data_IF_325800887257
#
_entry.id   IF_325800887257
#
_cell.length_a   1.000
_cell.length_b   1.000
_cell.length_c   1.000
_cell.angle_alpha   90.00
_cell.angle_beta   90.00
_cell.angle_gamma   90.00
#
_symmetry.space_group_name_H-M   'P 1'
#
loop_
_entity.id
_entity.type
_entity.pdbx_description
1 polymer ?
#
# COMPACT_ATOMS: atom_id res chain seq x y z
N UNK A 1 -20.17 6.51 32.13
CA UNK A 1 -19.27 7.29 31.45
C UNK A 1 -18.49 6.45 29.98
N UNK A 2 -18.34 6.81 28.68
CA UNK A 2 -17.55 6.05 28.45
C UNK A 2 -15.93 7.05 27.97
N UNK A 3 -15.36 6.24 27.83
CA UNK A 3 -13.90 6.14 27.77
C UNK A 3 -13.83 7.00 26.36
N UNK A 4 -12.88 7.71 25.77
CA UNK A 4 -12.60 7.78 24.24
C UNK A 4 -11.20 7.00 23.96
N UNK A 5 -11.42 5.79 23.32
CA UNK A 5 -10.05 4.87 22.35
C UNK A 5 -9.40 5.94 21.58
N UNK A 6 -8.78 6.51 22.12
CA UNK A 6 -7.42 7.15 21.64
C UNK A 6 -7.10 6.10 20.18
N UNK A 7 -7.47 5.91 19.40
CA UNK A 7 -6.40 5.38 18.00
C UNK A 7 -5.66 6.07 17.44
N UNK A 8 -4.88 6.68 18.51
CA UNK A 8 -3.29 7.45 18.43
C UNK A 8 -2.64 6.51 17.20
N UNK A 9 -2.44 6.90 15.81
CA UNK A 9 -1.20 5.97 15.40
C UNK A 9 -2.03 5.81 13.79
N UNK A 10 -2.74 7.15 13.49
CA UNK A 10 -2.79 7.05 11.76
C UNK A 10 -2.28 8.79 11.43
N UNK A 11 -1.42 8.97 11.49
CA UNK A 11 -0.31 9.68 11.17
C UNK A 11 0.62 9.96 10.76
N UNK A 12 1.25 9.11 10.22
CA UNK A 12 2.86 9.01 9.37
C UNK A 12 2.59 8.62 8.12
N UNK A 13 1.80 8.55 6.92
CA UNK A 13 2.57 8.80 5.82
C UNK A 13 1.96 9.12 4.65
N UNK A 14 1.37 10.26 5.18
CA UNK A 14 0.22 10.69 4.01
C UNK A 14 0.96 12.33 3.28
N UNK A 15 1.88 12.73 3.80
CA UNK A 15 2.81 13.76 3.39
C UNK A 15 3.85 14.18 2.85
N UNK A 16 4.32 12.57 2.36
CA UNK A 16 5.51 12.73 1.22
C UNK A 16 4.88 12.67 -0.11
N UNK A 17 3.54 12.51 -0.28
CA UNK A 17 3.42 12.91 -1.62
C UNK A 17 4.13 14.09 -2.26
N UNK A 18 4.78 14.87 -1.64
CA UNK A 18 4.95 16.39 -2.30
C UNK A 18 6.50 16.49 -2.92
N UNK A 19 7.22 15.46 -1.94
CA UNK A 19 8.57 15.31 -3.15
C UNK A 19 8.82 14.05 -3.70
N UNK A 20 8.00 13.28 -3.55
CA UNK A 20 8.15 11.82 -4.61
C UNK A 20 7.55 12.15 -6.17
N UNK A 21 7.14 13.56 -6.23
CA UNK A 21 7.31 14.31 -7.71
C UNK A 21 8.19 14.69 -8.78
N UNK A 22 9.08 14.98 -7.65
CA UNK A 22 10.52 15.47 -7.99
C UNK A 22 11.21 15.29 -9.25
N UNK A 23 11.05 13.85 -9.68
CA UNK A 23 12.00 13.56 -10.49
C UNK A 23 11.57 13.17 -11.95
N UNK A 24 10.27 13.01 -12.15
CA UNK A 24 9.15 12.35 -12.87
C UNK A 24 8.93 13.83 -13.68
N UNK A 25 7.97 14.76 -12.75
CA UNK A 25 7.74 15.47 -13.31
C UNK A 25 8.03 16.99 -13.44
N UNK A 26 9.19 17.22 -12.96
CA UNK A 26 10.24 18.40 -12.88
C UNK A 26 11.21 18.41 -14.13
N UNK A 27 11.14 17.38 -14.34
CA UNK A 27 12.03 17.08 -15.49
C UNK A 27 11.50 17.67 -17.01
N UNK A 28 11.03 17.13 -17.64
CA UNK A 28 10.66 17.93 -19.12
C UNK A 28 9.74 18.97 -19.09
N UNK A 29 8.26 18.76 -18.39
CA UNK A 29 7.19 19.71 -18.16
C UNK A 29 7.95 21.23 -17.74
N UNK A 30 8.38 21.07 -16.04
CA UNK A 30 8.79 22.44 -15.85
C UNK A 30 9.67 22.84 -16.15
N UNK A 31 10.77 22.35 -17.04
CA UNK A 31 12.02 22.70 -17.58
C UNK A 31 11.55 23.49 -19.17
N UNK A 32 10.23 22.63 -19.90
CA UNK A 32 9.59 23.67 -20.99
C UNK A 32 9.14 25.20 -20.48
N UNK A 33 8.24 24.56 -19.01
CA UNK A 33 7.47 25.71 -19.05
C UNK A 33 8.35 26.80 -18.25
N UNK A 34 9.61 26.39 -17.88
CA UNK A 34 11.10 27.15 -17.19
C UNK A 34 11.71 27.91 -18.03
N UNK A 35 11.71 27.37 -19.02
CA UNK A 35 12.74 28.18 -20.52
C UNK A 35 11.63 29.17 -21.29
N UNK A 36 10.42 28.90 -20.96
CA UNK A 36 9.65 30.45 -21.45
C UNK A 36 9.24 31.74 -20.37
N UNK A 37 10.69 32.37 -20.75
CA UNK A 37 10.42 33.60 -20.65
C UNK A 37 9.95 34.65 -21.69
N UNK A 38 9.12 35.14 -21.67
CA UNK A 38 8.48 35.92 -22.63
C UNK A 38 8.98 36.52 -23.45
N UNK A 39 10.82 37.13 -23.28
CA UNK A 39 11.09 37.60 -24.10
C UNK A 39 11.97 36.59 -24.98
N UNK A 40 12.14 35.78 -24.86
CA UNK A 40 12.58 34.76 -26.02
C UNK A 40 11.64 34.47 -26.99
N UNK A 41 9.96 34.12 -26.95
CA UNK A 41 9.68 34.08 -28.04
C UNK A 41 9.16 35.33 -28.90
N UNK A 42 9.76 36.23 -28.75
CA UNK A 42 9.77 37.75 -29.92
C UNK A 42 10.85 36.92 -31.06
N UNK A 43 11.83 36.55 -30.55
CA UNK A 43 13.51 36.48 -31.50
C UNK A 43 12.89 35.12 -32.28
N UNK A 44 11.89 34.20 -32.41
CA UNK A 44 12.16 32.69 -32.10
C UNK A 44 11.04 32.46 -33.83
N UNK A 45 10.22 32.97 -34.39
CA UNK A 45 9.56 32.48 -35.64
C UNK A 45 9.86 31.47 -36.25
N UNK A 46 11.17 31.47 -36.84
CA UNK A 46 11.61 29.90 -37.51
C UNK A 46 11.96 28.47 -36.43
N UNK A 47 11.91 28.91 -35.44
CA UNK A 47 12.15 28.17 -34.49
C UNK A 47 10.87 27.32 -33.50
N UNK A 48 9.35 27.71 -34.40
CA UNK A 48 8.66 27.78 -34.00
C UNK A 48 7.94 25.88 -34.26
N UNK A 49 8.52 25.39 -35.18
CA UNK A 49 8.28 23.76 -35.66
C UNK A 49 9.44 23.23 -34.85
N UNK A 50 10.57 23.59 -34.40
CA UNK A 50 10.82 22.75 -33.36
C UNK A 50 10.72 22.68 -31.70
N UNK A 51 9.79 23.93 -31.28
CA UNK A 51 9.14 24.00 -29.87
C UNK A 51 7.64 23.15 -29.92
N UNK A 52 6.83 23.00 -31.28
CA UNK A 52 5.85 22.21 -31.67
C UNK A 52 6.25 20.75 -31.10
N UNK A 53 7.68 20.52 -31.92
CA UNK A 53 8.37 19.08 -31.99
C UNK A 53 8.80 18.37 -30.30
N UNK A 54 9.41 19.48 -29.26
CA UNK A 54 9.74 19.68 -28.11
C UNK A 54 8.24 19.33 -27.48
N UNK A 55 6.67 20.03 -27.37
CA UNK A 55 5.84 19.96 -26.90
C UNK A 55 4.86 18.46 -27.32
N UNK A 56 5.28 18.54 -28.53
CA UNK A 56 4.65 17.34 -28.27
C UNK A 56 5.74 15.64 -28.23
N UNK A 57 6.50 15.82 -27.78
CA UNK A 57 7.40 15.07 -27.44
C UNK A 57 6.87 15.03 -25.59
N UNK A 58 6.81 16.07 -25.06
CA UNK A 58 6.43 16.51 -23.47
C UNK A 58 4.95 15.90 -23.43
N UNK A 59 4.06 16.14 -24.26
CA UNK A 59 2.65 15.67 -23.69
C UNK A 59 2.62 14.14 -24.30
N UNK A 60 3.55 13.37 -24.92
CA UNK A 60 4.07 12.19 -25.13
C UNK A 60 4.40 11.17 -23.50
N UNK A 61 5.20 12.22 -23.09
CA UNK A 61 5.56 11.63 -21.92
C UNK A 61 4.89 12.07 -20.56
N UNK A 62 3.84 13.09 -20.74
CA UNK A 62 3.26 13.22 -20.06
C UNK A 62 2.03 11.85 -20.05
N UNK A 63 1.48 11.75 -21.38
CA UNK A 63 0.05 10.70 -21.34
C UNK A 63 0.73 9.19 -20.77
N UNK A 64 2.50 8.79 -21.02
CA UNK A 64 2.47 7.79 -20.35
C UNK A 64 2.52 7.73 -18.98
N UNK A 65 2.75 9.02 -17.95
CA UNK A 65 3.01 9.22 -17.00
C UNK A 65 1.52 9.05 -16.51
N UNK A 66 0.11 9.70 -17.25
CA UNK A 66 -0.74 9.29 -16.55
C UNK A 66 -1.49 8.12 -16.67
N UNK A 67 -0.73 7.49 -17.69
CA UNK A 67 -1.37 5.69 -17.91
C UNK A 67 -0.97 4.96 -16.62
N UNK A 68 0.47 5.11 -16.59
CA UNK A 68 0.95 4.33 -15.18
C UNK A 68 0.30 4.97 -13.62
N UNK A 69 0.02 6.13 -13.43
CA UNK A 69 -0.91 6.69 -12.34
C UNK A 69 -1.94 6.09 -11.98
N UNK A 70 -2.63 5.85 -13.18
CA UNK A 70 -4.18 5.45 -13.36
C UNK A 70 -4.39 4.10 -12.65
N UNK A 71 -2.88 3.12 -13.21
CA UNK A 71 -2.51 1.84 -12.76
C UNK A 71 -2.56 2.04 -11.43
N UNK A 72 -1.57 2.69 -10.65
CA UNK A 72 -1.46 2.68 -9.32
C UNK A 72 -2.39 2.90 -8.49
N UNK A 73 -3.25 4.27 -9.19
CA UNK A 73 -4.87 4.10 -8.75
C UNK A 73 -5.77 3.72 -8.54
N UNK A 74 -5.98 2.21 -9.91
CA UNK A 74 -6.78 1.07 -9.84
C UNK A 74 -5.95 0.02 -8.17
N UNK A 75 -4.74 0.04 -8.31
CA UNK A 75 -4.15 -0.73 -7.51
C UNK A 75 -4.35 -0.69 -5.65
N UNK A 76 -3.90 0.73 -5.63
CA UNK A 76 -4.52 1.23 -4.55
C UNK A 76 -6.32 0.81 -3.96
N UNK A 77 -7.06 1.57 -4.79
CA UNK A 77 -8.61 0.70 -4.44
C UNK A 77 -8.94 -0.24 -4.29
N UNK A 78 -8.10 -1.69 -4.82
CA UNK A 78 -7.78 -3.16 -4.38
C UNK A 78 -7.79 -3.16 -3.55
N UNK A 79 -6.28 -1.98 -2.94
CA UNK A 79 -5.80 -2.63 -1.33
C UNK A 79 -6.39 -2.17 -0.49
N UNK A 80 -7.05 -1.11 -0.63
CA UNK A 80 -8.13 -0.51 0.45
C UNK A 80 -9.30 -1.42 0.81
N UNK A 81 -10.17 -2.08 -1.04
CA UNK A 81 -11.07 -2.81 -0.75
C UNK A 81 -10.78 -4.03 0.22
N UNK A 82 -9.36 -4.70 -0.08
CA UNK A 82 -9.33 -5.78 1.11
C UNK A 82 -8.59 -5.77 2.21
N UNK A 83 -8.24 -4.30 2.49
CA UNK A 83 -7.51 -4.18 3.86
C UNK A 83 -9.25 -4.13 4.74
N UNK A 84 -9.71 -3.40 4.06
CA UNK A 84 -11.61 -3.38 4.62
C UNK A 84 -11.97 -4.32 4.81
N UNK A 85 -12.06 -5.75 4.30
CA UNK A 85 -12.60 -6.63 4.06
C UNK A 85 -11.51 -7.81 4.89
N UNK A 86 -10.60 -7.53 5.24
CA UNK A 86 -9.40 -8.05 6.27
C UNK A 86 -9.78 -7.35 7.47
N UNK A 87 -9.95 -6.34 8.14
CA UNK A 87 -9.85 -5.61 8.90
C UNK A 87 -11.19 -5.97 9.68
N UNK A 88 -12.28 -5.91 9.09
CA UNK A 88 -13.75 -6.78 9.54
C UNK A 88 -13.41 -8.06 10.34
N UNK A 89 -12.61 -8.97 9.72
CA UNK A 89 -12.43 -10.27 9.79
C UNK A 89 -11.50 -9.89 11.46
N UNK A 90 -10.58 -9.85 11.19
CA UNK A 90 -9.30 -9.42 12.19
C UNK A 90 -9.98 -9.23 13.52
N UNK A 91 -11.25 -7.82 13.10
CA UNK A 91 -12.01 -7.57 13.91
C UNK A 91 -12.78 -8.25 15.28
N UNK A 92 -13.58 -9.11 14.61
CA UNK A 92 -13.97 -10.52 14.78
C UNK A 92 -12.71 -11.49 15.73
N UNK A 93 -11.56 -11.41 15.93
CA UNK A 93 -10.79 -12.66 15.95
C UNK A 93 -10.39 -12.19 17.68
N UNK A 94 -10.10 -10.56 17.09
CA UNK A 94 -9.80 -9.85 17.94
C UNK A 94 -10.51 -9.81 19.36
N UNK A 95 -12.24 -9.34 19.38
CA UNK A 95 -13.01 -9.55 19.97
C UNK A 95 -13.21 -11.06 20.69
N UNK A 96 -13.02 -12.12 20.22
CA UNK A 96 -12.68 -13.34 20.63
C UNK A 96 -11.39 -13.26 21.36
N UNK A 97 -10.33 -12.91 21.07
CA UNK A 97 -9.24 -13.28 22.19
C UNK A 97 -9.29 -12.03 23.33
N UNK A 98 -9.88 -11.19 22.86
CA UNK A 98 -9.87 -10.05 24.08
C UNK A 98 -11.13 -10.89 25.43
N UNK A 99 -12.28 -11.16 24.76
CA UNK A 99 -13.10 -11.98 25.57
C UNK A 99 -12.43 -13.19 26.23
N UNK A 100 -11.16 -14.20 26.13
CA UNK A 100 -10.71 -15.04 26.32
C UNK A 100 -9.87 -14.59 27.43
N UNK A 101 -9.19 -13.26 27.30
CA UNK A 101 -8.10 -12.54 28.62
C UNK A 101 -8.81 -12.15 29.54
N UNK A 102 -10.44 -11.34 28.96
CA UNK A 102 -10.77 -11.11 30.32
C UNK A 102 -11.52 -12.50 31.20
N UNK A 103 -11.84 -13.40 30.30
CA UNK A 103 -12.13 -14.62 30.86
C UNK A 103 -11.19 -14.97 32.08
N UNK A 104 -10.34 -15.09 31.66
CA UNK A 104 -8.86 -15.29 33.15
C UNK A 104 -8.18 -14.39 33.70
N UNK A 105 -8.88 -13.15 33.62
CA UNK A 105 -8.21 -11.98 34.45
C UNK A 105 -6.81 -11.49 34.16
N UNK A 106 -6.58 -11.27 32.38
CA UNK A 106 -5.27 -11.68 32.12
C UNK A 106 -4.39 -12.43 32.40
N UNK A 107 -4.40 -13.38 33.02
CA UNK A 107 -3.14 -14.75 33.50
C UNK A 107 -3.32 -15.78 32.68
N UNK A 108 -2.34 -15.47 31.58
CA UNK A 108 -2.28 -16.15 30.59
C UNK A 108 -1.93 -17.65 31.10
N UNK A 109 -1.28 -17.50 32.26
CA UNK A 109 -1.46 -19.17 32.59
C UNK A 109 -2.70 -20.47 32.83
N UNK A 110 -3.35 -19.96 32.84
CA UNK A 110 -4.70 -20.39 32.84
C UNK A 110 -5.31 -20.40 31.58
N UNK A 111 -4.24 -20.15 30.65
CA UNK A 111 -5.10 -20.65 29.36
C UNK A 111 -5.17 -21.94 28.72
N UNK A 112 -6.00 -22.51 28.20
CA UNK A 112 -5.65 -24.32 27.89
C UNK A 112 -5.13 -23.75 26.29
N UNK A 113 -4.66 -25.09 25.41
CA UNK A 113 -3.81 -25.58 24.69
C UNK A 113 -5.08 -24.51 23.35
N UNK A 114 -6.05 -24.75 23.32
CA UNK A 114 -7.36 -23.69 22.27
C UNK A 114 -7.05 -22.02 22.40
N UNK A 115 -7.44 -21.77 23.97
CA UNK A 115 -7.28 -20.48 23.75
C UNK A 115 -5.89 -19.69 23.53
N UNK A 116 -4.50 -20.65 24.17
CA UNK A 116 -3.12 -20.19 23.26
C UNK A 116 -3.40 -20.57 21.61
N UNK A 117 -3.70 -20.89 20.75
CA UNK A 117 -4.13 -20.90 19.17
C UNK A 117 -4.88 -20.40 18.67
N UNK A 118 -6.28 -19.67 19.70
CA UNK A 118 -6.95 -18.77 18.75
C UNK A 118 -5.94 -17.22 19.06
N UNK A 119 -5.25 -17.18 19.81
CA UNK A 119 -4.35 -16.17 20.46
C UNK A 119 -2.90 -15.67 19.56
N UNK A 120 -2.30 -17.17 19.25
CA UNK A 120 -1.99 -16.86 18.21
C UNK A 120 -1.95 -16.62 16.70
N UNK A 121 -3.47 -17.26 16.28
CA UNK A 121 -3.99 -17.08 15.25
C UNK A 121 -4.64 -15.54 15.02
N UNK A 122 -4.93 -15.04 15.75
CA UNK A 122 -4.98 -13.11 15.96
C UNK A 122 -4.17 -12.78 15.88
N UNK A 123 -2.99 -12.67 16.36
CA UNK A 123 -1.78 -12.05 16.24
C UNK A 123 -0.98 -12.50 14.81
N UNK A 124 -0.92 -14.00 14.78
CA UNK A 124 -0.30 -14.06 13.30
C UNK A 124 -1.29 -12.89 12.23
N UNK A 125 -2.74 -13.29 12.31
CA UNK A 125 -3.72 -12.41 11.90
C UNK A 125 -3.28 -11.11 11.22
N UNK A 126 -3.04 -10.36 12.42
CA UNK A 126 -2.29 -8.66 12.60
C UNK A 126 -1.06 -8.35 11.89
N UNK A 127 -0.22 -9.91 12.18
CA UNK A 127 0.88 -9.57 11.76
C UNK A 127 1.01 -9.77 9.84
N UNK A 128 -0.21 -10.54 9.44
CA UNK A 128 0.20 -10.57 8.10
C UNK A 128 -0.56 -9.21 7.67
N UNK A 129 -1.51 -8.56 7.90
CA UNK A 129 -2.20 -7.70 7.57
C UNK A 129 -0.82 -6.55 7.85
N UNK A 130 0.26 -6.37 9.26
CA UNK A 130 1.27 -5.90 8.83
C UNK A 130 2.25 -5.64 7.70
N UNK A 131 2.49 -6.77 7.82
CA UNK A 131 3.10 -7.08 6.26
C UNK A 131 2.46 -6.56 5.05
N UNK A 132 1.02 -6.91 4.97
CA UNK A 132 0.50 -6.47 3.31
C UNK A 132 0.65 -5.11 3.28
N UNK A 133 0.40 -4.28 4.73
CA UNK A 133 0.62 -2.46 4.50
C UNK A 133 1.72 -1.85 4.01
N UNK A 134 2.90 -2.75 4.61
CA UNK A 134 4.40 -2.42 3.80
C UNK A 134 4.52 -2.83 2.70
N UNK A 135 4.08 -3.39 2.06
CA UNK A 135 4.26 -3.63 0.37
C UNK A 135 4.19 -2.28 -0.33
N UNK A 136 5.21 -1.97 -1.03
CA UNK A 136 5.06 -0.65 -2.05
C UNK A 136 4.40 -0.66 -2.99
N UNK A 137 3.32 -0.46 -3.66
CA UNK A 137 2.38 -0.45 -4.62
C UNK A 137 3.29 0.11 -5.82
N UNK A 138 4.17 1.08 -5.56
CA UNK A 138 5.24 1.51 -6.97
C UNK A 138 6.41 1.51 -6.71
N UNK A 139 7.16 1.28 -7.61
CA UNK A 139 8.69 1.29 -7.95
C UNK A 139 8.96 2.69 -7.65
N UNK A 140 10.50 3.05 -7.89
CA UNK A 140 11.57 4.55 -7.65
C UNK A 140 10.78 5.00 -8.94
N UNK A 141 9.86 4.52 -10.04
CA UNK A 141 10.08 5.09 -11.12
C UNK A 141 8.40 5.26 -11.39
N UNK A 142 7.97 5.44 -10.27
CA UNK A 142 6.20 5.62 -10.08
C UNK A 142 5.50 4.41 -11.19
N UNK A 143 5.89 3.39 -11.21
CA UNK A 143 5.04 2.64 -11.94
C UNK A 143 4.68 1.33 -11.00
N UNK A 144 3.77 1.22 -11.34
CA UNK A 144 2.93 -0.63 -10.20
C UNK A 144 4.07 -1.41 -10.63
N UNK A 145 4.11 -1.88 -9.21
CA UNK A 145 5.16 -3.40 -9.21
C UNK A 145 4.18 -4.53 -9.23
N UNK A 146 5.33 -5.33 -9.81
CA UNK A 146 4.43 -7.26 -9.48
C UNK A 146 4.44 -7.66 -8.15
N UNK A 147 5.26 -7.02 -7.19
CA UNK A 147 5.42 -7.31 -5.64
C UNK A 147 3.81 -6.86 -4.83
N UNK A 148 3.29 -5.65 -5.39
CA UNK A 148 1.88 -5.21 -5.47
C UNK A 148 0.79 -5.99 -5.83
N UNK A 149 0.60 -6.35 -7.09
CA UNK A 149 -0.44 -7.73 -7.49
C UNK A 149 -0.02 -9.37 -6.67
N UNK A 150 1.52 -9.38 -6.36
CA UNK A 150 1.46 -10.62 -6.03
C UNK A 150 1.01 -10.40 -4.36
N UNK A 151 1.68 -9.30 -3.42
CA UNK A 151 0.52 -9.03 -2.52
C UNK A 151 -0.86 -9.31 -2.11
N UNK A 152 -1.28 -8.19 -3.03
CA UNK A 152 -2.85 -8.54 -3.36
C UNK A 152 -3.31 -9.78 -3.42
N UNK A 153 -3.31 -11.00 -4.06
CA UNK A 153 -3.66 -12.10 -4.22
C UNK A 153 -3.06 -12.99 -2.89
N UNK A 154 -1.63 -12.96 -2.20
CA UNK A 154 -1.72 -13.39 -0.86
C UNK A 154 -2.78 -13.17 -0.22
N UNK A 155 -2.65 -12.13 0.09
CA UNK A 155 -3.97 -11.22 1.02
C UNK A 155 -5.73 -11.79 0.82
N UNK A 156 -6.17 -11.84 -0.31
CA UNK A 156 -6.95 -12.52 -0.91
C UNK A 156 -7.01 -13.98 -0.49
N UNK A 157 -6.26 -14.76 -0.65
CA UNK A 157 -6.20 -16.05 -0.37
C UNK A 157 -6.33 -16.38 1.01
N UNK A 158 -5.60 -15.33 1.77
CA UNK A 158 -5.64 -15.25 3.13
C UNK A 158 -7.08 -14.95 4.00
N UNK A 159 -7.77 -13.55 3.06
CA UNK A 159 -9.09 -13.41 3.27
C UNK A 159 -9.62 -14.25 3.42
N UNK A 160 -10.21 -15.38 2.09
CA UNK A 160 -11.26 -15.90 1.71
C UNK A 160 -11.06 -17.52 2.89
N UNK A 161 -9.26 -17.38 2.99
CA UNK A 161 -9.28 -18.57 4.34
C UNK A 161 -10.33 -18.49 5.69
N UNK A 162 -9.86 -17.24 5.99
CA UNK A 162 -10.57 -16.45 7.25
C UNK A 162 -11.96 -16.65 7.03
N UNK A 163 -12.53 -16.20 6.15
CA UNK A 163 -13.92 -15.70 5.57
C UNK A 163 -14.14 -17.13 5.88
N UNK A 164 -14.09 -18.19 5.42
CA UNK A 164 -14.39 -19.78 5.42
C UNK A 164 -14.40 -20.39 6.40
N UNK A 165 -13.84 -20.06 7.34
CA UNK A 165 -13.25 -20.70 8.41
C UNK A 165 -11.87 -21.48 8.41
N UNK A 166 -11.67 -21.71 6.95
CA UNK A 166 -10.60 -22.58 6.52
C UNK A 166 -9.24 -22.38 6.92
N UNK A 167 -8.41 -22.01 7.72
CA UNK A 167 -7.55 -21.59 8.43
C UNK A 167 -6.70 -22.02 9.11
N UNK A 168 -5.38 -22.30 8.98
CA UNK A 168 -4.69 -22.49 10.24
C UNK A 168 -3.72 -21.92 10.49
N UNK A 169 -2.68 -21.85 11.64
CA UNK A 169 -1.82 -20.97 11.78
C UNK A 169 -0.37 -21.25 10.98
N UNK A 170 -0.33 -22.66 10.68
CA UNK A 170 0.88 -22.59 9.79
C UNK A 170 0.56 -22.08 7.79
N UNK A 171 -0.79 -21.90 7.83
CA UNK A 171 -0.74 -21.23 6.32
C UNK A 171 -1.53 -20.13 6.24
N UNK A 172 -1.38 -19.35 7.89
CA UNK A 172 -1.30 -17.84 8.17
C UNK A 172 0.16 -17.14 8.08
N UNK A 173 0.80 -18.24 8.52
CA UNK A 173 2.73 -17.87 8.87
C UNK A 173 3.25 -18.06 7.26
N UNK A 174 2.74 -19.22 6.84
CA UNK A 174 3.24 -19.36 5.41
C UNK A 174 2.60 -18.09 4.37
N UNK A 175 1.46 -17.33 4.61
CA UNK A 175 1.14 -16.14 3.61
C UNK A 175 2.02 -15.04 4.03
N UNK A 176 2.35 -14.48 5.38
CA UNK A 176 3.02 -13.55 6.25
C UNK A 176 4.52 -13.72 5.68
N UNK A 177 4.79 -14.81 5.69
CA UNK A 177 5.98 -14.79 5.51
C UNK A 177 6.49 -14.37 3.61
N UNK A 178 5.51 -15.01 2.57
CA UNK A 178 6.05 -14.60 1.68
C UNK A 178 5.38 -13.00 1.50
N UNK A 179 4.52 -12.67 2.15
CA UNK A 179 4.60 -10.99 2.67
C UNK A 179 6.06 -10.15 2.45
N UNK A 180 6.38 -10.78 3.78
CA UNK A 180 7.78 -10.26 4.45
C UNK A 180 8.99 -10.77 3.05
N UNK A 181 8.63 -11.61 2.40
CA UNK A 181 9.45 -11.13 1.37
C UNK A 181 9.93 -10.77 0.36
N UNK A 182 8.40 -9.98 0.29
CA UNK A 182 8.17 -9.02 -0.84
C UNK A 182 8.66 -7.61 -0.87
N UNK A 183 8.88 -7.29 0.83
CA UNK A 183 9.50 -6.16 1.23
C UNK A 183 10.80 -6.42 1.59
N UNK A 184 12.17 -7.12 1.87
CA UNK A 184 13.16 -7.50 1.92
C UNK A 184 14.13 -7.58 0.67
N UNK A 185 12.94 -7.86 -0.16
CA UNK A 185 13.84 -7.58 -1.69
C UNK A 185 14.52 -6.34 -2.60
N UNK A 186 14.67 -5.77 -1.29
CA UNK A 186 15.60 -3.83 -1.61
C UNK A 186 16.74 -4.18 -2.43
N UNK A 187 16.65 -5.37 -3.08
CA UNK A 187 17.98 -5.35 -3.82
C UNK A 187 17.64 -6.22 -5.63
N UNK A 188 17.74 -5.50 -6.27
CA UNK A 188 17.66 -5.79 -7.72
C UNK A 188 16.97 -4.44 -8.93
#
# INVERSE_FOLDING_TARGET
MPLPFILGGLAASGLAGMAVFGGLIAGPALAILGAISADEMEKKRDDAKAYCSQAEAAVKKADVVIDNLRSVEKMADLFTRQITKFDALFFSLAQDAIATMKKHHYDTSRYNQKEKDQLCVTVSTLMTLSAFLEVSIMDEHQKLTEKAKNALILMRDQTDSLENGNYSLDGIGFRQARLEDLIDDKTS
#
